data_IF_326246614564
#
_entry.id   IF_326246614564
#
_cell.length_a   1.000
_cell.length_b   1.000
_cell.length_c   1.000
_cell.angle_alpha   90.00
_cell.angle_beta   90.00
_cell.angle_gamma   90.00
#
_symmetry.space_group_name_H-M   'P 1'
#
loop_
_entity.id
_entity.type
_entity.pdbx_description
1 polymer ?
#
# COMPACT_ATOMS: atom_id res chain seq x y z
N UNK A 1 13.61 -19.61 0.70
CA UNK A 1 14.56 -18.21 0.82
C UNK A 1 13.85 -17.26 0.20
N UNK A 2 13.05 -16.24 1.18
CA UNK A 2 12.31 -15.48 0.97
C UNK A 2 13.69 -14.00 0.52
N UNK A 3 13.25 -13.56 -0.98
CA UNK A 3 14.36 -12.72 -1.44
C UNK A 3 14.24 -11.45 -0.51
N UNK A 4 15.51 -10.69 -0.09
CA UNK A 4 15.45 -9.83 0.63
C UNK A 4 14.82 -8.16 0.10
N UNK A 5 15.32 -8.74 -1.47
CA UNK A 5 14.82 -7.33 -2.53
C UNK A 5 13.27 -7.24 -2.58
N UNK A 6 12.61 -7.96 -2.19
CA UNK A 6 11.00 -7.96 -2.45
C UNK A 6 10.67 -7.22 -0.92
N UNK A 7 11.03 -7.41 0.26
CA UNK A 7 10.66 -6.40 1.63
C UNK A 7 11.03 -4.88 1.10
N UNK A 8 12.27 -4.78 0.51
CA UNK A 8 13.18 -3.60 0.07
C UNK A 8 12.10 -2.65 -1.23
N UNK A 9 11.38 -3.48 -1.68
CA UNK A 9 10.63 -2.68 -2.39
C UNK A 9 8.89 -1.82 -1.88
N UNK A 10 8.64 -2.67 -0.78
CA UNK A 10 7.53 -2.53 -0.52
C UNK A 10 7.98 -1.66 0.87
N UNK A 11 9.01 -1.65 1.25
CA UNK A 11 9.43 -0.01 2.27
C UNK A 11 9.69 0.67 1.44
N UNK A 12 10.72 0.83 0.35
CA UNK A 12 11.06 1.72 -0.35
C UNK A 12 10.20 2.67 -1.60
N UNK A 13 8.94 1.69 -2.16
CA UNK A 13 8.43 2.85 -2.77
C UNK A 13 7.35 2.35 -2.58
N UNK A 14 6.77 1.34 -1.90
CA UNK A 14 5.30 1.39 -1.69
C UNK A 14 4.74 2.81 -0.33
N UNK A 15 5.27 2.62 0.58
CA UNK A 15 5.38 3.16 1.97
C UNK A 15 5.16 4.75 1.21
N UNK A 16 6.28 5.33 0.58
CA UNK A 16 7.07 6.57 0.17
C UNK A 16 5.98 7.23 -0.88
N UNK A 17 5.45 5.85 -1.53
CA UNK A 17 3.73 6.31 -2.78
C UNK A 17 2.58 6.52 -1.90
N UNK A 18 2.15 6.31 -0.72
CA UNK A 18 1.29 6.21 0.00
C UNK A 18 1.22 7.48 0.94
N UNK A 19 2.23 7.73 1.62
CA UNK A 19 2.54 8.75 2.17
C UNK A 19 2.09 10.04 1.06
N UNK A 20 2.86 9.90 0.13
CA UNK A 20 2.89 11.42 -0.77
C UNK A 20 0.54 11.37 -1.35
N UNK A 21 0.40 10.10 -1.32
CA UNK A 21 -0.76 10.01 -1.23
C UNK A 21 -2.03 10.38 -0.35
N UNK A 22 -1.43 10.51 0.95
CA UNK A 22 -1.92 10.68 2.41
C UNK A 22 -1.98 12.04 2.27
N UNK A 23 -0.93 12.65 2.35
CA UNK A 23 -0.33 14.58 1.86
C UNK A 23 -1.35 14.92 0.91
N UNK A 24 -1.50 14.28 -0.26
CA UNK A 24 -2.10 15.02 -1.24
C UNK A 24 -3.63 14.96 -1.32
N UNK A 25 -3.82 13.90 -0.99
CA UNK A 25 -5.65 13.49 -0.16
C UNK A 25 -6.29 14.30 0.77
N UNK A 26 -5.40 14.63 1.61
CA UNK A 26 -5.68 15.47 3.00
C UNK A 26 -5.60 16.51 2.88
N UNK A 27 -5.86 17.24 1.87
CA UNK A 27 -5.26 18.81 0.89
C UNK A 27 -6.90 18.67 0.07
N UNK A 28 -7.19 17.56 -0.83
CA UNK A 28 -7.92 17.40 -1.28
C UNK A 28 -9.71 17.20 -0.66
N UNK A 29 -9.69 17.26 0.34
CA UNK A 29 -10.64 16.33 1.09
C UNK A 29 -11.15 14.88 0.50
N UNK A 30 -10.52 14.48 0.07
CA UNK A 30 -10.61 12.71 0.02
C UNK A 30 -10.49 12.11 1.07
N UNK A 31 -11.09 12.29 2.00
CA UNK A 31 -11.35 11.83 3.89
C UNK A 31 -11.13 10.07 3.48
N UNK A 32 -11.95 9.54 3.02
CA UNK A 32 -12.14 8.41 2.85
C UNK A 32 -11.15 7.68 2.58
N UNK A 33 -10.17 7.97 1.21
CA UNK A 33 -8.90 7.27 0.54
C UNK A 33 -8.19 7.49 1.38
N UNK A 34 -7.63 8.67 2.51
CA UNK A 34 -6.79 9.06 3.11
C UNK A 34 -6.86 8.33 4.39
N UNK A 35 -8.22 8.24 5.13
CA UNK A 35 -8.37 6.82 6.18
C UNK A 35 -8.03 5.41 5.36
N UNK A 36 -8.41 4.71 4.29
CA UNK A 36 -8.14 3.43 4.00
C UNK A 36 -6.43 3.38 3.52
N UNK A 37 -5.83 4.75 3.36
CA UNK A 37 -4.52 4.38 2.95
C UNK A 37 -3.27 4.45 4.76
N UNK A 38 -3.95 5.35 5.49
CA UNK A 38 -3.22 5.39 6.89
C UNK A 38 -3.50 3.88 7.83
N UNK A 39 -4.57 3.73 7.30
CA UNK A 39 -4.52 2.28 7.75
C UNK A 39 -3.81 1.22 6.89
N UNK A 40 -3.72 0.93 5.83
CA UNK A 40 -2.70 0.28 5.10
C UNK A 40 -1.25 0.52 5.67
N UNK A 41 -0.86 1.81 5.32
CA UNK A 41 0.47 1.95 6.28
C UNK A 41 0.66 1.97 7.23
N UNK A 42 0.06 1.61 8.12
CA UNK A 42 0.28 1.69 9.53
C UNK A 42 0.31 0.20 9.54
N UNK A 43 -0.34 -0.82 8.76
CA UNK A 43 -0.67 -2.28 8.70
C UNK A 43 0.74 -2.85 8.59
N UNK A 44 1.37 -2.24 7.19
CA UNK A 44 2.43 -2.48 6.20
C UNK A 44 3.70 -2.19 7.26
N UNK A 45 3.76 -1.10 8.17
CA UNK A 45 4.66 -0.51 9.05
C UNK A 45 4.99 -1.50 10.91
N UNK A 46 3.81 -1.82 10.58
CA UNK A 46 3.79 -3.13 11.79
C UNK A 46 4.90 -3.70 12.57
N UNK A 47 5.17 -3.89 13.89
CA UNK A 47 6.35 -4.42 13.99
C UNK A 47 6.32 -6.07 13.51
N UNK A 48 5.01 -6.82 13.34
CA UNK A 48 5.14 -8.03 12.34
C UNK A 48 4.47 -7.78 10.84
N UNK A 49 5.39 -7.33 10.45
CA UNK A 49 4.14 -7.51 8.72
C UNK A 49 3.82 -8.21 8.38
N UNK A 50 2.71 -8.56 7.32
CA UNK A 50 2.55 -9.62 6.85
C UNK A 50 3.66 -10.62 5.87
N UNK A 51 4.78 -9.69 5.56
CA UNK A 51 5.44 -10.06 5.34
C UNK A 51 6.63 -11.46 5.97
N UNK A 52 6.40 -11.28 7.02
CA UNK A 52 7.23 -12.32 7.75
C UNK A 52 7.69 -13.68 7.05
N UNK A 53 6.47 -13.99 6.24
CA UNK A 53 6.27 -15.51 5.89
C UNK A 53 5.99 -15.30 4.54
N UNK A 54 6.68 -16.59 3.49
CA UNK A 54 7.03 -15.97 2.03
C UNK A 54 5.05 -16.86 1.87
N UNK A 55 3.93 -15.88 2.04
CA UNK A 55 2.46 -16.94 1.69
C UNK A 55 2.80 -18.06 0.59
N UNK A 56 1.37 -18.60 1.10
CA UNK A 56 1.22 -19.80 -0.21
C UNK A 56 1.15 -19.49 -1.49
N UNK A 57 0.43 -18.30 -1.50
CA UNK A 57 0.04 -17.77 -2.84
C UNK A 57 0.44 -16.23 -2.91
N UNK A 58 1.54 -16.22 -2.97
CA UNK A 58 1.66 -15.22 -3.49
C UNK A 58 1.17 -13.86 -4.57
N UNK A 59 0.94 -12.89 -3.79
CA UNK A 59 0.31 -12.04 -4.30
C UNK A 59 0.71 -11.13 -5.68
N UNK A 60 0.09 -9.86 -6.64
CA UNK A 60 0.33 -9.21 -7.55
C UNK A 60 1.86 -8.40 -6.50
N UNK A 61 1.87 -8.09 -5.31
CA UNK A 61 2.55 -7.39 -4.62
C UNK A 61 3.45 -8.76 -4.31
N UNK A 62 4.72 -9.46 -4.63
CA UNK A 62 5.20 -10.53 -4.45
C UNK A 62 5.05 -10.75 -3.02
N UNK A 63 5.81 -10.17 -2.20
CA UNK A 63 5.89 -9.69 -0.53
C UNK A 63 4.42 -10.06 -0.24
N UNK A 64 3.33 -10.00 -0.62
CA UNK A 64 2.53 -9.79 0.83
C UNK A 64 1.59 -10.80 -0.11
N UNK A 65 0.38 -11.43 0.85
CA UNK A 65 -0.87 -12.45 -0.06
C UNK A 65 -1.42 -12.06 -1.07
N UNK A 66 -2.17 -12.88 -1.63
CA UNK A 66 -3.38 -12.03 -2.43
C UNK A 66 -4.15 -11.67 -1.86
N UNK A 67 -4.48 -11.67 -0.75
CA UNK A 67 -5.70 -10.81 -0.20
C UNK A 67 -5.09 -9.51 0.58
N UNK A 68 -4.05 -9.01 0.85
CA UNK A 68 -3.09 -8.35 1.47
C UNK A 68 -2.78 -7.32 0.25
N UNK A 69 -2.61 -8.02 -0.54
CA UNK A 69 -2.39 -6.84 -2.13
C UNK A 69 -3.70 -6.58 -3.02
N UNK A 70 -4.74 -7.46 -2.95
CA UNK A 70 -6.11 -7.04 -3.05
C UNK A 70 -6.38 -5.69 -1.85
N UNK A 71 -6.39 -5.86 -0.49
CA UNK A 71 -6.44 -4.89 -0.05
C UNK A 71 -5.51 -3.82 -0.42
N UNK A 72 -4.62 -3.71 -0.35
CA UNK A 72 -3.65 -1.80 -0.96
C UNK A 72 -3.94 -1.67 -2.02
N UNK A 73 -4.17 -2.78 -3.49
CA UNK A 73 -4.88 -2.39 -4.51
C UNK A 73 -5.83 -1.74 -4.94
N UNK A 74 -7.02 -1.94 -3.76
CA UNK A 74 -8.34 -0.83 -3.99
C UNK A 74 -8.16 0.33 -3.91
N UNK A 75 -7.48 0.91 -2.69
CA UNK A 75 -7.23 2.39 -2.14
C UNK A 75 -6.71 3.03 -3.99
N UNK A 76 -5.36 1.95 -4.50
CA UNK A 76 -4.79 2.24 -5.16
C UNK A 76 -5.73 2.98 -7.02
N UNK A 77 -6.31 2.02 -6.92
CA UNK A 77 -7.50 2.37 -8.55
C UNK A 77 -8.33 3.21 -7.81
N UNK A 78 -8.85 3.30 -6.63
CA UNK A 78 -9.77 4.66 -6.33
C UNK A 78 -8.88 6.04 -6.35
N UNK A 79 -7.39 6.24 -6.04
CA UNK A 79 -6.55 7.15 -6.52
C UNK A 79 -6.77 7.50 -7.63
N UNK A 80 -5.99 6.39 -8.24
CA UNK A 80 -5.92 6.64 -9.64
C UNK A 80 -7.52 6.75 -10.49
N UNK A 81 -8.16 6.70 -10.24
CA UNK A 81 -10.03 6.90 -10.67
C UNK A 81 -10.27 8.46 -9.81
N UNK A 82 -9.20 8.89 -9.03
CA UNK A 82 -9.65 10.29 -8.84
C UNK A 82 -9.55 11.20 -9.66
N UNK A 83 -10.12 11.73 -10.34
CA UNK A 83 -10.11 12.84 -10.82
C UNK A 83 -8.79 14.36 -10.76
N UNK A 84 -7.81 13.84 -10.15
CA UNK A 84 -6.66 14.93 -9.33
C UNK A 84 -5.65 13.91 -9.59
N UNK A 85 -4.86 14.86 -10.71
CA UNK A 85 -3.57 14.21 -11.29
C UNK A 85 -2.06 14.66 -10.28
N UNK A 86 -2.89 14.90 -9.27
CA UNK A 86 -1.80 14.80 -7.47
C UNK A 86 -2.19 13.44 -6.82
N UNK A 87 -3.04 12.98 -7.16
CA UNK A 87 -3.91 11.77 -6.15
C UNK A 87 -3.19 10.74 -6.59
N UNK A 88 -3.55 10.72 -7.83
CA UNK A 88 -3.12 9.29 -8.99
C UNK A 88 -1.60 9.64 -9.51
#
# INVERSE_FOLDING_TARGET
MASPEADSRVSEVLIPALDKIIKNGSWRKHSKLVHEWKYETEYLTAPNPPTESPPSSPGVLLDLSFNDSDSILKPLINAASSAHAKIA
#
